data_IF_489984720541
#
_entry.id   IF_489984720541
#
_cell.length_a   1.000
_cell.length_b   1.000
_cell.length_c   1.000
_cell.angle_alpha   90.00
_cell.angle_beta   90.00
_cell.angle_gamma   90.00
#
_symmetry.space_group_name_H-M   'P 1'
#
loop_
_entity.id
_entity.type
_entity.pdbx_description
1 polymer ?
#
# COMPACT_ATOMS: atom_id res chain seq x y z
N UNK A 1 42.70 38.62 -12.00
CA UNK A 1 41.84 38.23 -12.42
C UNK A 1 41.25 36.57 -11.95
N UNK A 2 40.12 36.60 -11.32
CA UNK A 2 39.57 35.36 -10.77
C UNK A 2 38.23 34.97 -11.22
N UNK A 3 38.66 33.96 -11.96
CA UNK A 3 36.72 33.19 -12.79
C UNK A 3 36.42 32.29 -11.78
N UNK A 4 35.62 32.59 -11.11
CA UNK A 4 34.60 31.23 -10.26
C UNK A 4 33.34 30.96 -11.11
N UNK A 5 34.25 29.38 -11.82
CA UNK A 5 32.86 28.41 -12.12
C UNK A 5 31.93 27.73 -11.05
N UNK A 6 30.96 28.14 -10.35
CA UNK A 6 29.99 27.89 -10.23
C UNK A 6 29.23 26.44 -10.54
N UNK A 7 29.58 25.28 -10.02
CA UNK A 7 28.54 23.89 -10.55
C UNK A 7 27.92 23.32 -9.20
N UNK A 8 26.46 23.51 -9.08
CA UNK A 8 25.88 22.79 -7.88
C UNK A 8 25.82 21.09 -7.95
N UNK A 9 26.06 20.90 -6.75
CA UNK A 9 26.10 19.21 -6.52
C UNK A 9 24.67 19.33 -6.07
N UNK A 10 23.88 18.56 -6.82
CA UNK A 10 22.47 18.25 -6.31
C UNK A 10 22.99 17.00 -5.33
N UNK A 11 22.83 16.91 -3.81
CA UNK A 11 22.87 16.29 -2.75
C UNK A 11 21.34 15.41 -2.58
N UNK A 12 20.68 14.85 -3.59
CA UNK A 12 19.47 13.68 -3.36
C UNK A 12 19.91 12.90 -1.59
N UNK A 13 19.00 13.29 -1.12
CA UNK A 13 18.78 12.76 0.21
C UNK A 13 17.94 11.50 0.20
N UNK A 14 18.77 11.23 0.36
CA UNK A 14 18.58 9.18 1.04
C UNK A 14 18.03 9.30 2.10
N UNK A 15 16.55 8.95 2.56
CA UNK A 15 15.81 9.42 3.92
C UNK A 15 16.67 7.94 4.25
N UNK A 16 17.06 7.75 5.05
CA UNK A 16 17.22 6.76 6.16
C UNK A 16 16.09 6.34 6.64
N UNK A 17 15.71 4.62 6.60
CA UNK A 17 14.40 4.56 7.61
C UNK A 17 15.23 4.62 9.05
N UNK A 18 15.00 5.42 10.42
CA UNK A 18 15.79 5.47 11.37
C UNK A 18 14.80 4.19 12.48
N UNK A 19 15.56 2.86 12.12
CA UNK A 19 15.54 2.38 13.51
C UNK A 19 15.33 3.15 14.72
N UNK A 20 14.60 2.55 15.63
CA UNK A 20 13.79 3.40 17.21
C UNK A 20 14.59 2.56 17.96
N UNK A 21 15.72 3.15 18.66
CA UNK A 21 16.56 2.60 19.59
C UNK A 21 16.34 3.11 20.99
N UNK A 22 15.58 3.15 21.86
CA UNK A 22 15.33 3.29 23.09
C UNK A 22 16.65 3.11 24.42
N UNK A 23 16.75 4.00 24.90
CA UNK A 23 17.55 4.17 25.89
C UNK A 23 17.32 3.30 26.86
N UNK A 24 18.49 2.50 27.58
CA UNK A 24 18.77 2.01 28.75
C UNK A 24 18.10 2.52 30.25
N UNK A 25 16.84 1.10 30.50
CA UNK A 25 16.69 2.37 31.48
C UNK A 25 17.44 1.37 33.39
N UNK A 26 17.30 2.48 34.36
CA UNK A 26 17.30 2.09 35.56
C UNK A 26 16.48 2.76 36.04
N UNK A 27 15.70 1.73 37.37
CA UNK A 27 14.86 2.15 38.67
C UNK A 27 15.53 1.59 39.68
N UNK A 28 15.01 2.02 40.67
CA UNK A 28 14.71 3.14 41.19
C UNK A 28 14.68 3.12 42.48
N UNK A 29 14.32 4.36 43.51
CA UNK A 29 14.29 4.78 44.73
C UNK A 29 12.68 5.59 44.83
N UNK A 30 12.42 5.20 46.09
CA UNK A 30 11.05 6.09 46.36
C UNK A 30 11.44 6.43 47.68
N UNK A 31 10.74 7.20 48.60
CA UNK A 31 9.74 7.07 49.67
C UNK A 31 8.21 8.20 49.96
N UNK A 32 7.92 6.89 50.17
CA UNK A 32 6.61 7.50 51.38
C UNK A 32 5.35 8.68 51.19
N UNK A 33 3.97 8.30 51.59
CA UNK A 33 3.15 8.22 51.88
C UNK A 33 2.36 9.34 52.87
N UNK A 34 1.19 10.32 52.54
CA UNK A 34 -0.17 10.01 53.62
C UNK A 34 -0.76 11.43 52.82
N UNK A 35 -2.06 11.73 53.29
CA UNK A 35 -3.31 11.54 52.27
C UNK A 35 -4.12 12.55 51.80
N UNK A 36 -4.95 13.23 50.95
CA UNK A 36 -6.22 14.22 50.76
C UNK A 36 -6.90 13.63 50.17
N UNK A 37 -7.59 14.24 50.41
CA UNK A 37 -9.47 14.00 50.20
C UNK A 37 -9.50 14.61 48.44
N UNK A 38 -10.98 13.52 48.19
CA UNK A 38 -11.65 13.56 46.82
C UNK A 38 -11.29 15.00 46.18
N UNK A 39 -11.21 15.48 45.06
CA UNK A 39 -11.15 16.67 43.89
C UNK A 39 -11.45 16.21 42.93
N UNK A 40 -12.86 16.49 42.55
CA UNK A 40 -13.73 16.55 41.29
C UNK A 40 -12.73 17.12 40.10
N UNK A 41 -12.26 16.78 39.18
CA UNK A 41 -11.64 16.92 37.58
C UNK A 41 -11.72 16.39 36.60
N UNK A 42 -13.52 16.41 36.40
CA UNK A 42 -13.26 16.05 34.74
C UNK A 42 -12.80 17.13 34.38
N UNK A 43 -11.20 16.97 33.44
CA UNK A 43 -11.02 18.01 32.35
C UNK A 43 -11.76 17.53 31.25
N UNK A 44 -12.71 17.99 31.23
CA UNK A 44 -13.28 18.06 29.51
C UNK A 44 -12.36 19.21 28.71
N UNK A 45 -12.03 18.89 28.04
CA UNK A 45 -11.46 20.10 26.82
C UNK A 45 -12.37 20.36 26.14
N UNK A 46 -12.59 21.62 26.50
CA UNK A 46 -13.54 22.51 25.92
C UNK A 46 -12.53 23.20 24.67
N UNK A 47 -13.14 22.51 23.42
CA UNK A 47 -13.47 22.84 22.16
C UNK A 47 -14.03 24.63 22.19
N UNK A 48 -13.32 25.28 22.01
CA UNK A 48 -13.96 26.65 21.99
C UNK A 48 -15.17 26.85 21.07
N UNK A 49 -16.57 27.16 21.65
CA UNK A 49 -17.42 26.83 20.62
C UNK A 49 -17.24 27.88 18.96
N UNK A 50 -17.31 27.62 18.10
CA UNK A 50 -17.42 27.89 16.90
C UNK A 50 -18.99 28.76 16.76
N UNK A 51 -19.20 29.93 16.37
CA UNK A 51 -20.01 30.97 16.43
C UNK A 51 -20.77 30.08 15.59
N UNK A 52 -22.32 30.65 15.22
CA UNK A 52 -23.53 29.83 15.52
C UNK A 52 -23.84 29.78 14.30
N UNK A 53 -22.95 29.63 13.10
CA UNK A 53 -22.44 29.16 11.65
C UNK A 53 -21.28 28.00 11.30
N UNK A 54 -21.15 27.40 12.73
CA UNK A 54 -19.86 26.50 13.12
C UNK A 54 -19.70 25.91 11.47
N UNK A 55 -18.50 26.16 10.22
CA UNK A 55 -18.67 25.39 9.11
C UNK A 55 -18.09 24.26 9.33
N UNK A 56 -19.03 23.08 9.50
CA UNK A 56 -18.35 21.81 8.76
C UNK A 56 -19.86 20.89 8.24
N UNK A 57 -19.51 20.25 7.38
CA UNK A 57 -20.70 19.64 6.00
C UNK A 57 -21.23 18.60 7.09
N UNK A 58 -22.89 18.27 6.58
CA UNK A 58 -23.58 17.35 6.78
C UNK A 58 -23.35 15.95 6.37
N UNK A 59 -22.24 15.84 5.99
CA UNK A 59 -21.62 14.89 5.42
C UNK A 59 -21.02 13.63 5.98
N UNK A 60 -19.92 14.49 7.29
CA UNK A 60 -19.48 14.04 8.58
C UNK A 60 -20.00 14.88 9.52
N UNK A 61 -20.69 13.83 10.37
CA UNK A 61 -20.94 14.71 11.40
C UNK A 61 -19.31 15.05 12.51
N UNK A 62 -19.09 16.28 12.52
CA UNK A 62 -17.42 16.61 13.16
C UNK A 62 -17.69 16.31 14.39
N UNK A 63 -18.71 15.58 14.98
CA UNK A 63 -18.60 14.98 16.23
C UNK A 63 -18.37 13.49 16.04
N UNK A 64 -18.51 12.86 14.63
CA UNK A 64 -18.13 11.36 14.31
C UNK A 64 -16.40 11.21 14.22
N UNK A 65 -16.03 11.41 15.47
CA UNK A 65 -14.10 11.34 15.51
C UNK A 65 -13.69 9.93 15.27
N UNK A 66 -15.33 9.05 15.55
CA UNK A 66 -14.90 7.15 15.69
C UNK A 66 -16.13 6.99 14.73
N UNK A 67 -15.97 5.91 14.03
CA UNK A 67 -17.02 4.65 13.57
C UNK A 67 -17.32 3.95 14.39
N UNK A 68 -18.47 3.36 14.98
CA UNK A 68 -18.50 1.82 15.84
C UNK A 68 -18.63 1.16 14.59
N UNK A 69 -17.89 -0.70 15.21
CA UNK A 69 -17.46 -2.01 14.07
C UNK A 69 -17.57 -2.80 15.56
N UNK A 70 -19.10 -3.40 15.22
CA UNK A 70 -18.89 -4.63 15.94
C UNK A 70 -18.78 -4.38 17.44
N UNK A 71 -19.53 -3.38 17.74
CA UNK A 71 -19.66 -2.15 19.54
C UNK A 71 -18.37 -1.21 20.09
N UNK A 72 -17.24 -1.55 18.85
CA UNK A 72 -15.81 -0.57 19.01
C UNK A 72 -15.90 0.30 18.37
N UNK A 73 -15.52 1.12 19.29
CA UNK A 73 -15.36 2.67 18.14
C UNK A 73 -13.87 3.00 17.94
N UNK A 74 -14.00 2.64 16.35
CA UNK A 74 -12.84 2.75 15.83
C UNK A 74 -12.33 4.43 15.08
N UNK A 75 -11.71 5.25 15.67
CA UNK A 75 -10.90 6.57 15.66
C UNK A 75 -10.84 6.75 14.07
N UNK A 76 -11.08 7.94 13.39
CA UNK A 76 -10.86 8.03 12.16
C UNK A 76 -9.77 9.12 11.95
N UNK A 77 -9.69 9.66 13.34
CA UNK A 77 -8.35 10.80 12.75
C UNK A 77 -8.46 11.79 12.77
N UNK A 78 -7.59 12.69 11.94
CA UNK A 78 -8.31 14.04 11.65
C UNK A 78 -9.38 13.98 10.72
N UNK A 79 -10.10 14.46 10.43
CA UNK A 79 -11.37 14.55 10.00
C UNK A 79 -11.30 15.32 8.72
N UNK A 80 -10.62 16.87 8.99
CA UNK A 80 -10.10 17.76 7.70
C UNK A 80 -9.19 16.59 7.15
N UNK A 81 -8.29 15.94 7.05
CA UNK A 81 -7.49 15.14 6.60
C UNK A 81 -8.03 13.73 5.87
N UNK A 82 -9.30 13.38 6.19
CA UNK A 82 -10.27 12.37 5.83
C UNK A 82 -11.23 12.84 4.88
N UNK A 83 -11.85 14.27 4.44
CA UNK A 83 -12.47 14.71 4.19
C UNK A 83 -11.96 15.25 2.76
N UNK A 84 -10.42 15.89 2.90
CA UNK A 84 -9.74 15.62 1.78
C UNK A 84 -9.26 14.84 0.99
N UNK A 85 -8.81 13.56 1.78
CA UNK A 85 -8.48 12.73 0.89
C UNK A 85 -9.94 11.87 0.10
N UNK A 86 -10.86 12.23 0.99
CA UNK A 86 -12.38 11.53 0.27
C UNK A 86 -12.60 12.26 -0.96
N UNK A 87 -12.67 13.26 -0.62
CA UNK A 87 -12.85 14.02 -1.94
C UNK A 87 -11.54 14.16 -3.46
N UNK A 88 -10.48 13.77 -3.07
CA UNK A 88 -9.16 12.75 -3.75
C UNK A 88 -9.98 11.81 -4.65
N UNK A 89 -10.61 10.56 -3.82
CA UNK A 89 -11.14 9.47 -4.02
C UNK A 89 -11.87 9.19 -4.90
N UNK A 90 -13.02 10.37 -4.12
CA UNK A 90 -14.13 10.67 -5.45
C UNK A 90 -13.56 11.00 -6.58
N UNK A 91 -12.53 11.47 -7.50
CA UNK A 91 -11.65 11.78 -9.01
C UNK A 91 -11.02 10.74 -8.94
N UNK A 92 -10.82 9.39 -8.22
CA UNK A 92 -9.73 8.70 -8.96
C UNK A 92 -10.20 7.81 -9.86
N UNK A 93 -9.68 6.96 -10.62
CA UNK A 93 -9.64 6.30 -11.18
C UNK A 93 -10.47 5.07 -10.59
N UNK A 94 -11.28 3.86 -11.20
CA UNK A 94 -11.09 2.65 -10.40
C UNK A 94 -10.22 1.52 -10.82
N UNK A 95 -9.31 0.71 -9.47
CA UNK A 95 -7.94 0.78 -9.66
C UNK A 95 -7.98 -1.16 -10.35
N UNK A 96 -8.66 -1.01 -11.65
CA UNK A 96 -8.94 -2.27 -12.13
C UNK A 96 -7.83 -2.65 -13.71
N UNK A 97 -6.58 -2.37 -13.12
CA UNK A 97 -5.28 -2.26 -14.01
C UNK A 97 -5.01 -3.86 -13.18
N UNK A 98 -4.36 -4.81 -14.48
CA UNK A 98 -4.38 -5.98 -14.42
C UNK A 98 -3.01 -6.77 -13.29
N UNK A 99 -2.31 -5.52 -13.08
CA UNK A 99 -1.34 -5.78 -11.82
C UNK A 99 -2.29 -5.82 -10.53
N UNK A 100 -3.33 -4.70 -10.23
CA UNK A 100 -4.23 -4.81 -9.28
C UNK A 100 -4.97 -5.80 -9.07
N UNK A 101 -5.37 -6.41 -10.18
CA UNK A 101 -6.46 -7.76 -9.77
C UNK A 101 -5.06 -9.12 -9.68
N UNK A 102 -4.16 -8.96 -10.13
CA UNK A 102 -3.29 -9.83 -9.53
C UNK A 102 -3.01 -10.11 -7.80
N UNK A 103 -2.22 -8.45 -7.55
CA UNK A 103 -2.06 -8.46 -6.18
C UNK A 103 -3.54 -9.05 -5.67
N UNK A 104 -5.08 -8.17 -5.89
CA UNK A 104 -5.78 -8.95 -4.72
C UNK A 104 -6.29 -10.18 -5.07
N UNK A 105 -5.80 -11.19 -6.21
CA UNK A 105 -5.82 -11.98 -6.21
C UNK A 105 -5.07 -13.18 -5.21
N UNK A 106 -3.84 -12.89 -5.20
CA UNK A 106 -2.60 -13.01 -4.15
C UNK A 106 -2.93 -13.37 -3.14
N UNK A 107 -3.34 -11.84 -2.68
CA UNK A 107 -3.43 -11.45 -1.16
C UNK A 107 -4.84 -12.47 -1.08
N UNK A 108 -6.09 -12.83 -1.54
CA UNK A 108 -6.91 -13.97 -1.25
C UNK A 108 -6.42 -15.25 -1.55
N UNK A 109 -5.28 -15.66 -2.03
CA UNK A 109 -4.52 -16.38 -1.67
C UNK A 109 -3.79 -16.69 -0.58
N UNK A 110 -3.22 -16.16 -0.43
CA UNK A 110 -2.57 -15.79 0.81
C UNK A 110 -3.28 -16.11 2.19
N UNK A 111 -4.26 -15.03 2.49
CA UNK A 111 -5.43 -15.79 3.07
C UNK A 111 -6.02 -17.05 3.42
N UNK A 112 -6.58 -17.53 1.99
CA UNK A 112 -6.71 -19.21 1.85
C UNK A 112 -5.91 -20.13 2.41
N UNK A 113 -4.59 -20.07 1.89
CA UNK A 113 -3.68 -20.96 2.22
C UNK A 113 -3.27 -20.42 3.84
N UNK A 114 -3.24 -19.68 4.00
CA UNK A 114 -3.15 -19.83 5.86
C UNK A 114 -4.34 -19.59 6.86
N UNK A 115 -5.23 -20.24 6.03
CA UNK A 115 -6.72 -20.14 6.60
C UNK A 115 -6.35 -21.61 7.66
N UNK A 116 -7.20 -21.20 8.71
CA UNK A 116 -7.21 -22.87 9.63
C UNK A 116 -8.40 -24.08 8.93
N UNK A 117 -9.11 -23.32 7.93
CA UNK A 117 -10.09 -23.82 7.07
C UNK A 117 -9.28 -24.52 6.09
N UNK A 118 -8.29 -24.28 5.29
CA UNK A 118 -7.45 -24.71 4.36
C UNK A 118 -7.52 -26.54 4.25
N UNK A 119 -7.94 -26.97 3.35
CA UNK A 119 -7.86 -28.16 3.15
C UNK A 119 -6.35 -29.32 3.15
N UNK A 120 -6.18 -29.49 4.35
CA UNK A 120 -5.34 -30.37 4.76
C UNK A 120 -4.41 -29.19 5.95
N UNK A 121 -5.25 -28.15 7.01
CA UNK A 121 -4.80 -27.09 7.44
C UNK A 121 -3.93 -25.92 6.78
N UNK A 122 -3.69 -25.50 7.97
CA UNK A 122 -2.68 -23.95 7.53
C UNK A 122 -1.59 -24.68 6.84
N UNK A 123 -1.18 -23.52 5.69
CA UNK A 123 0.28 -24.00 5.10
C UNK A 123 0.75 -22.96 4.93
N UNK A 124 1.95 -22.25 5.89
CA UNK A 124 2.67 -21.00 5.52
C UNK A 124 3.79 -20.86 5.34
N UNK A 125 3.72 -22.06 4.43
CA UNK A 125 5.65 -22.03 3.91
C UNK A 125 4.55 -21.72 2.28
N UNK A 126 3.67 -22.20 1.73
CA UNK A 126 3.12 -21.77 0.68
C UNK A 126 2.62 -20.41 0.21
N UNK A 127 1.90 -19.83 1.84
CA UNK A 127 1.62 -18.45 2.02
C UNK A 127 2.83 -17.64 1.90
N UNK A 128 3.79 -17.97 2.88
CA UNK A 128 4.93 -16.77 3.08
C UNK A 128 5.39 -16.61 1.80
N UNK A 129 5.66 -17.57 0.65
CA UNK A 129 6.40 -17.95 -0.65
C UNK A 129 5.83 -16.77 -1.72
N UNK A 130 4.51 -16.14 -1.41
CA UNK A 130 3.81 -15.25 -2.56
C UNK A 130 3.47 -13.95 -1.89
N UNK A 131 4.20 -13.49 -0.41
CA UNK A 131 4.80 -12.36 -0.12
C UNK A 131 5.01 -11.36 -0.16
N UNK A 132 6.48 -11.77 -1.14
CA UNK A 132 7.49 -11.01 -1.90
C UNK A 132 7.02 -10.21 -3.10
N UNK A 133 6.14 -11.14 -4.03
CA UNK A 133 5.72 -11.12 -5.54
C UNK A 133 4.71 -9.92 -5.22
N UNK A 134 3.74 -10.44 -4.53
CA UNK A 134 2.94 -9.41 -3.77
C UNK A 134 2.96 -7.70 -3.93
N UNK A 135 3.76 -7.83 -2.67
CA UNK A 135 5.43 -7.04 -1.99
C UNK A 135 5.54 -5.67 -3.39
N UNK A 136 5.31 -6.12 -4.65
CA UNK A 136 5.77 -5.84 -5.57
C UNK A 136 4.77 -4.63 -6.11
N UNK A 137 3.83 -5.21 -5.91
CA UNK A 137 2.23 -3.79 -6.16
C UNK A 137 2.14 -2.64 -5.09
N UNK A 138 2.62 -1.46 -5.83
CA UNK A 138 3.23 -0.69 -5.43
C UNK A 138 2.01 -0.18 -4.33
N UNK A 139 0.46 -0.16 -4.90
CA UNK A 139 -0.98 -0.36 -3.40
C UNK A 139 -0.62 -1.21 -2.56
N UNK A 140 0.49 -1.98 -2.05
CA UNK A 140 0.53 -3.15 -0.90
C UNK A 140 1.40 -1.92 -0.30
N UNK A 141 1.94 -1.06 -0.66
CA UNK A 141 2.79 -0.39 0.56
C UNK A 141 3.82 -0.72 1.07
N UNK A 142 4.46 -1.94 0.52
CA UNK A 142 5.13 -2.62 1.08
C UNK A 142 5.03 -3.69 2.54
N UNK A 143 3.79 -3.76 2.47
CA UNK A 143 3.25 -4.31 4.38
C UNK A 143 3.46 -5.85 3.86
N UNK A 144 3.47 -5.95 2.57
CA UNK A 144 3.71 -7.90 2.45
C UNK A 144 5.52 -8.49 2.81
N UNK A 145 6.16 -7.02 2.07
CA UNK A 145 7.52 -7.17 2.82
C UNK A 145 7.95 -7.33 4.07
N UNK A 146 6.89 -6.31 4.64
CA UNK A 146 7.68 -5.93 6.35
C UNK A 146 6.93 -6.92 6.88
N UNK A 147 5.49 -7.74 6.37
CA UNK A 147 4.65 -9.39 7.18
C UNK A 147 5.75 -10.54 6.61
N UNK A 148 7.11 -10.55 5.46
CA UNK A 148 7.85 -11.73 5.42
C UNK A 148 8.86 -11.82 5.92
N UNK A 149 9.39 -10.24 6.14
CA UNK A 149 10.06 -9.92 7.66
C UNK A 149 9.95 -10.12 8.57
N UNK A 150 8.79 -10.03 9.04
CA UNK A 150 8.39 -10.16 10.92
C UNK A 150 7.94 -11.89 10.99
N UNK A 151 7.57 -12.41 9.82
CA UNK A 151 7.62 -14.15 10.22
C UNK A 151 8.94 -14.81 10.21
N UNK A 152 9.76 -14.28 8.99
CA UNK A 152 10.96 -14.75 8.96
C UNK A 152 12.10 -14.13 10.61
N UNK A 153 11.84 -13.58 11.24
CA UNK A 153 12.23 -12.91 12.28
C UNK A 153 11.53 -13.90 13.49
N UNK A 154 10.19 -14.49 13.42
CA UNK A 154 9.71 -14.92 14.36
C UNK A 154 10.18 -16.07 14.35
N UNK A 155 10.45 -17.26 12.91
CA UNK A 155 10.98 -18.41 12.92
C UNK A 155 12.41 -18.69 13.46
N UNK A 156 13.22 -17.36 13.27
CA UNK A 156 15.03 -17.39 14.05
C UNK A 156 14.41 -17.18 15.07
N UNK A 157 13.95 -16.51 15.33
CA UNK A 157 13.89 -16.56 17.14
C UNK A 157 12.89 -17.56 17.99
N UNK A 158 12.50 -18.27 17.58
CA UNK A 158 12.19 -19.20 17.93
C UNK A 158 12.70 -21.05 18.16
N UNK A 159 14.30 -20.68 17.10
CA UNK A 159 15.02 -21.60 17.11
C UNK A 159 14.92 -22.57 15.78
N UNK A 160 13.48 -22.36 15.09
CA UNK A 160 12.58 -23.50 14.29
C UNK A 160 13.50 -23.82 13.19
N UNK A 161 14.80 -24.13 13.01
CA UNK A 161 15.61 -24.66 12.23
C UNK A 161 15.24 -25.14 11.26
N UNK A 162 14.08 -26.51 11.51
CA UNK A 162 13.45 -27.30 10.14
C UNK A 162 12.06 -26.21 9.40
N UNK A 163 11.85 -25.31 10.36
CA UNK A 163 10.57 -24.43 9.58
C UNK A 163 11.55 -22.90 8.60
N UNK A 164 12.79 -22.70 9.12
CA UNK A 164 13.57 -22.15 8.04
C UNK A 164 14.24 -22.50 7.16
N UNK A 165 14.74 -23.84 7.48
CA UNK A 165 15.43 -24.50 6.23
C UNK A 165 13.90 -24.47 4.88
N UNK A 166 12.50 -24.81 5.33
CA UNK A 166 11.40 -25.02 4.78
C UNK A 166 11.80 -23.27 3.89
N UNK A 167 11.17 -22.36 4.66
CA UNK A 167 10.99 -21.29 4.29
C UNK A 167 12.63 -20.75 3.49
N UNK A 168 13.32 -20.95 4.20
CA UNK A 168 14.76 -20.80 2.83
C UNK A 168 14.54 -21.75 1.50
N UNK A 169 13.75 -22.76 1.54
CA UNK A 169 13.67 -23.94 0.25
C UNK A 169 12.44 -23.00 -0.31
N UNK A 170 11.29 -22.38 0.08
CA UNK A 170 10.44 -21.90 -0.40
C UNK A 170 10.96 -20.34 -1.32
N UNK A 171 11.62 -19.33 -0.74
CA UNK A 171 12.47 -18.15 -1.27
C UNK A 171 13.33 -18.75 -2.08
N UNK A 172 14.03 -19.78 -2.24
CA UNK A 172 14.75 -20.01 -3.55
C UNK A 172 13.91 -20.78 -4.70
N UNK A 173 12.80 -21.31 -4.32
CA UNK A 173 12.21 -21.94 -5.67
C UNK A 173 11.06 -20.71 -6.07
N UNK A 174 10.86 -19.78 -4.95
CA UNK A 174 10.21 -18.39 -5.55
C UNK A 174 11.30 -17.37 -6.68
N UNK A 175 12.74 -17.23 -6.11
CA UNK A 175 13.30 -16.87 -6.60
C UNK A 175 13.74 -17.02 -7.92
N UNK A 176 13.91 -19.09 -8.44
CA UNK A 176 13.81 -19.25 -9.45
C UNK A 176 12.78 -19.33 -10.39
N UNK A 177 11.53 -19.04 -9.58
CA UNK A 177 10.43 -19.00 -10.32
C UNK A 177 10.43 -18.12 -11.29
N UNK A 178 11.03 -16.89 -10.51
CA UNK A 178 10.61 -15.24 -10.84
C UNK A 178 11.54 -15.38 -12.40
N UNK A 179 13.20 -15.65 -11.92
CA UNK A 179 14.27 -15.35 -12.96
C UNK A 179 13.49 -16.45 -14.00
N UNK A 180 13.42 -17.94 -14.12
CA UNK A 180 12.67 -18.57 -15.35
C UNK A 180 12.03 -17.58 -16.11
N UNK A 181 10.86 -17.09 -15.34
CA UNK A 181 9.62 -16.25 -15.88
C UNK A 181 9.87 -15.06 -16.81
N UNK A 182 10.87 -14.58 -15.98
CA UNK A 182 11.72 -13.01 -16.71
C UNK A 182 12.88 -13.39 -17.94
N UNK A 183 13.43 -14.93 -18.09
CA UNK A 183 14.49 -15.17 -18.96
C UNK A 183 13.02 -15.56 -20.17
N UNK A 184 11.84 -16.30 -19.98
CA UNK A 184 11.03 -16.65 -20.62
C UNK A 184 10.69 -15.80 -21.14
N UNK A 185 10.14 -14.34 -21.02
CA UNK A 185 9.73 -13.40 -21.60
C UNK A 185 10.73 -12.86 -22.12
N UNK A 186 12.16 -12.40 -21.71
CA UNK A 186 13.32 -11.73 -22.65
C UNK A 186 13.23 -12.72 -23.75
N UNK A 187 13.22 -14.02 -23.85
CA UNK A 187 13.12 -15.13 -25.13
C UNK A 187 12.37 -14.86 -26.37
N UNK A 188 10.89 -14.31 -25.52
CA UNK A 188 9.59 -14.36 -26.71
C UNK A 188 9.39 -13.54 -26.76
N UNK A 189 9.50 -12.27 -26.37
CA UNK A 189 9.30 -10.85 -26.80
C UNK A 189 10.15 -10.33 -27.70
N UNK A 190 11.30 -11.13 -28.18
CA UNK A 190 12.51 -11.10 -29.57
C UNK A 190 11.62 -11.41 -30.65
N UNK A 191 10.68 -12.51 -30.45
CA UNK A 191 10.47 -12.77 -31.61
C UNK A 191 8.94 -12.31 -32.40
N UNK A 192 8.38 -11.53 -31.44
CA UNK A 192 7.11 -10.41 -32.20
C UNK A 192 7.61 -9.25 -32.79
N UNK A 193 8.81 -8.91 -32.57
CA UNK A 193 9.64 -7.24 -33.44
C UNK A 193 9.97 -8.08 -34.55
N UNK A 194 10.27 -9.02 -35.19
CA UNK A 194 10.67 -9.43 -36.65
C UNK A 194 10.03 -10.47 -37.67
N UNK A 195 8.62 -10.14 -37.30
CA UNK A 195 7.41 -10.13 -38.21
C UNK A 195 7.24 -8.83 -39.11
N UNK A 196 7.18 -7.45 -39.07
CA UNK A 196 6.81 -6.29 -39.65
C UNK A 196 7.66 -5.98 -40.27
N UNK A 197 8.65 -6.45 -41.31
CA UNK A 197 9.43 -5.71 -42.51
C UNK A 197 8.49 -5.09 -42.91
N UNK A 198 8.09 -4.36 -43.42
CA UNK A 198 6.65 -3.67 -44.47
C UNK A 198 7.94 -2.82 -45.68
N UNK A 199 8.18 -3.67 -46.36
CA UNK A 199 9.28 -3.18 -47.80
C UNK A 199 8.05 -2.03 -48.28
N UNK A 200 8.55 -0.96 -48.16
CA UNK A 200 8.46 0.24 -48.67
C UNK A 200 9.64 0.96 -49.32
N UNK A 201 10.31 0.96 -50.68
CA UNK A 201 9.32 1.61 -51.67
C UNK A 201 9.95 2.90 -51.85
N UNK A 202 11.34 3.01 -51.98
CA UNK A 202 11.22 4.51 -52.19
C UNK A 202 12.22 4.83 -53.20
N UNK A 203 11.57 5.35 -53.83
CA UNK A 203 12.05 6.29 -55.82
C UNK A 203 11.69 8.09 -55.57
N UNK A 204 12.40 8.50 -56.12
CA UNK A 204 12.52 9.73 -56.40
C UNK A 204 12.98 10.91 -55.68
N UNK A 205 14.65 11.81 -56.23
CA UNK A 205 14.35 12.87 -56.97
C UNK A 205 13.84 13.66 -56.12
N UNK A 206 15.08 15.15 -56.20
CA UNK A 206 15.92 15.68 -56.97
C UNK A 206 17.11 16.39 -56.55
N UNK A 207 17.92 16.77 -57.39
CA UNK A 207 19.34 17.47 -57.81
C UNK A 207 19.89 18.36 -56.49
N UNK A 208 21.17 19.13 -56.40
CA UNK A 208 21.94 19.58 -56.94
C UNK A 208 23.37 19.51 -56.69
N UNK A 209 23.55 20.00 -58.04
CA UNK A 209 25.06 19.75 -58.85
C UNK A 209 26.09 20.77 -58.14
N UNK A 210 27.15 20.50 -57.94
CA UNK A 210 28.45 21.29 -58.69
C UNK A 210 29.70 20.38 -58.22
N UNK A 211 30.18 19.91 -59.96
CA UNK A 211 31.78 19.71 -59.84
C UNK A 211 32.72 20.60 -59.55
N UNK A 212 34.21 20.70 -59.37
CA UNK A 212 34.76 19.79 -60.10
C UNK A 212 36.51 19.86 -59.55
N UNK A 213 37.22 18.81 -59.78
CA UNK A 213 38.45 19.31 -59.44
C UNK A 213 39.23 17.72 -59.60
N UNK A 214 39.98 17.70 -59.95
CA UNK A 214 40.60 16.39 -60.85
C UNK A 214 41.95 16.12 -60.16
N UNK A 215 42.55 14.58 -60.40
CA UNK A 215 43.82 14.11 -60.56
C UNK A 215 44.35 13.02 -59.46
N UNK A 216 44.26 11.83 -60.01
CA UNK A 216 45.39 11.37 -60.69
C UNK A 216 46.38 10.88 -59.60
N UNK A 217 46.96 9.50 -59.51
CA UNK A 217 47.49 8.49 -59.70
C UNK A 217 48.72 7.98 -58.67
N UNK A 218 48.90 6.96 -58.19
CA UNK A 218 49.80 6.61 -57.32
C UNK A 218 50.37 4.78 -56.95
N UNK A 219 50.95 4.81 -58.04
CA UNK A 219 51.12 2.97 -57.63
C UNK A 219 52.18 2.42 -57.09
N UNK A 220 52.06 1.17 -56.78
CA UNK A 220 53.17 0.54 -56.24
C UNK A 220 54.28 0.35 -55.30
N UNK A 221 54.19 -0.93 -54.41
CA UNK A 221 55.41 -1.90 -54.09
C UNK A 221 55.45 -2.36 -52.55
N UNK A 222 56.53 -2.61 -52.18
CA UNK A 222 56.12 -4.64 -52.84
C UNK A 222 56.80 -5.36 -50.75
N UNK A 223 56.49 -6.74 -51.17
CA UNK A 223 57.35 -7.66 -50.18
C UNK A 223 56.85 -7.57 -48.99
N UNK A 224 56.33 -8.91 -48.21
CA UNK A 224 56.97 -10.44 -48.38
C UNK A 224 57.54 -10.81 -47.31
N UNK A 225 56.68 -11.47 -46.44
CA UNK A 225 57.34 -13.47 -46.53
C UNK A 225 55.85 -13.69 -45.28
N UNK A 226 55.72 -15.27 -46.54
CA UNK A 226 54.99 -16.26 -45.52
C UNK A 226 55.31 -16.32 -43.83
N UNK A 227 53.84 -17.27 -43.71
CA UNK A 227 53.78 -18.57 -42.78
C UNK A 227 51.99 -18.76 -42.23
N UNK A 228 51.78 -19.77 -43.09
CA UNK A 228 50.99 -20.83 -41.95
C UNK A 228 49.84 -20.70 -42.26
N UNK A 229 48.95 -21.79 -43.04
CA UNK A 229 47.53 -22.15 -43.44
C UNK A 229 47.07 -23.06 -42.58
N UNK A 230 45.44 -23.01 -42.37
CA UNK A 230 44.41 -23.96 -42.00
C UNK A 230 43.80 -23.25 -40.35
N UNK A 231 42.69 -22.55 -40.71
CA UNK A 231 41.25 -23.44 -40.33
C UNK A 231 41.26 -24.27 -39.35
N UNK A 232 40.64 -23.60 -38.48
CA UNK A 232 39.27 -23.00 -38.33
C UNK A 232 38.51 -23.13 -37.34
N UNK A 233 37.77 -22.17 -36.31
CA UNK A 233 36.26 -22.30 -36.01
C UNK A 233 35.37 -21.06 -35.81
N UNK A 234 34.34 -20.89 -36.27
CA UNK A 234 33.35 -20.29 -35.71
C UNK A 234 33.21 -19.99 -34.32
N UNK A 235 32.49 -18.61 -34.17
CA UNK A 235 32.95 -18.34 -33.30
C UNK A 235 32.03 -17.06 -32.75
N UNK A 236 31.06 -16.38 -33.49
CA UNK A 236 30.48 -15.03 -33.65
C UNK A 236 30.22 -14.62 -32.03
N UNK A 237 30.79 -13.83 -31.32
CA UNK A 237 30.68 -13.24 -30.18
C UNK A 237 29.25 -12.00 -30.54
N UNK A 238 27.95 -12.62 -30.69
CA UNK A 238 26.75 -11.48 -30.89
C UNK A 238 26.94 -11.33 -29.58
N UNK A 239 27.51 -10.28 -29.09
CA UNK A 239 27.22 -9.64 -27.65
C UNK A 239 25.37 -9.05 -27.54
N UNK A 240 24.66 -10.05 -26.94
CA UNK A 240 23.90 -9.57 -27.06
C UNK A 240 23.47 -7.84 -26.94
N UNK A 241 22.76 -7.24 -27.05
CA UNK A 241 21.99 -5.97 -26.73
C UNK A 241 21.16 -5.96 -26.07
N UNK A 242 21.26 -6.12 -24.52
CA UNK A 242 20.15 -6.33 -23.78
C UNK A 242 19.30 -5.04 -23.78
N UNK A 243 18.17 -4.87 -24.14
CA UNK A 243 17.35 -3.30 -23.90
C UNK A 243 16.85 -3.14 -22.27
N UNK A 244 17.49 -2.19 -21.96
CA UNK A 244 16.92 -1.70 -20.58
C UNK A 244 15.55 -1.82 -19.80
N UNK A 245 14.81 -2.35 -19.36
CA UNK A 245 13.96 -2.50 -19.20
C UNK A 245 12.55 -4.22 -19.55
N UNK A 246 13.51 -4.80 -19.89
CA UNK A 246 12.87 -6.06 -20.45
C UNK A 246 13.46 -7.43 -19.75
N UNK A 247 12.59 -8.67 -19.35
CA UNK A 247 12.90 -10.05 -18.74
C UNK A 247 13.70 -9.69 -17.38
N UNK A 248 14.72 -10.59 -16.98
CA UNK A 248 15.10 -10.44 -15.58
C UNK A 248 15.49 -9.02 -15.59
N UNK A 249 15.85 -7.65 -16.34
CA UNK A 249 15.96 -6.34 -16.03
C UNK A 249 14.36 -5.55 -16.11
N UNK A 250 13.82 -6.68 -16.41
CA UNK A 250 12.00 -5.48 -15.64
C UNK A 250 11.70 -5.00 -14.23
N UNK A 251 11.64 -4.24 -14.25
CA UNK A 251 11.23 -3.44 -12.82
C UNK A 251 10.52 -4.48 -12.12
N UNK A 252 9.61 -4.97 -12.18
CA UNK A 252 9.03 -5.95 -10.94
C UNK A 252 9.34 -7.02 -11.16
N UNK A 253 10.48 -7.81 -11.66
CA UNK A 253 11.09 -9.01 -11.71
C UNK A 253 12.33 -8.85 -10.67
N UNK A 254 12.78 -7.26 -10.94
CA UNK A 254 14.29 -6.79 -10.00
C UNK A 254 13.74 -6.51 -8.43
N UNK A 255 12.65 -6.21 -8.47
CA UNK A 255 11.92 -5.12 -7.38
C UNK A 255 11.60 -6.86 -6.51
N UNK A 256 11.12 -7.61 -7.42
CA UNK A 256 10.71 -9.03 -6.12
C UNK A 256 11.97 -9.89 -5.82
N UNK A 257 12.87 -9.99 -6.82
CA UNK A 257 14.45 -10.63 -6.48
C UNK A 257 14.97 -9.65 -5.25
N UNK A 258 14.94 -8.57 -5.35
CA UNK A 258 15.60 -7.69 -4.18
C UNK A 258 14.37 -7.63 -2.89
N UNK A 259 13.58 -7.95 -2.90
CA UNK A 259 12.59 -8.52 -1.75
C UNK A 259 13.66 -9.86 -0.96
N UNK A 260 13.46 -11.02 -2.20
CA UNK A 260 14.07 -11.87 -1.78
C UNK A 260 15.47 -11.38 -1.17
N UNK A 261 15.96 -11.12 -1.89
CA UNK A 261 17.61 -10.71 -1.00
C UNK A 261 17.72 -9.78 -0.16
N UNK A 262 16.36 -9.18 0.65
CA UNK A 262 16.35 -8.95 2.00
C UNK A 262 16.16 -9.27 3.22
N UNK A 263 15.17 -10.72 2.54
CA UNK A 263 14.76 -11.99 3.64
C UNK A 263 16.17 -12.59 3.60
N UNK A 264 16.87 -12.79 2.79
CA UNK A 264 17.99 -14.03 2.77
C UNK A 264 19.41 -13.00 3.32
N UNK A 265 19.31 -11.69 3.58
CA UNK A 265 20.22 -11.01 4.21
C UNK A 265 20.03 -11.27 5.62
N UNK A 266 18.71 -11.41 6.35
CA UNK A 266 18.66 -12.01 7.85
C UNK A 266 18.80 -13.52 7.72
N UNK A 267 19.01 -14.27 7.11
CA UNK A 267 19.25 -15.51 7.27
C UNK A 267 21.34 -15.41 7.48
N UNK A 268 21.94 -14.36 6.75
CA UNK A 268 23.45 -14.11 7.25
C UNK A 268 23.83 -13.78 8.91
N UNK A 269 22.52 -13.44 9.79
CA UNK A 269 22.84 -13.28 10.58
C UNK A 269 22.77 -14.24 11.90
N UNK A 270 23.88 -14.63 12.08
CA UNK A 270 24.76 -15.73 12.60
C UNK A 270 24.10 -15.64 14.75
N UNK A 271 22.94 -15.67 14.84
CA UNK A 271 22.70 -14.71 15.97
C UNK A 271 22.31 -15.72 16.53
N UNK A 272 22.55 -16.20 17.76
CA UNK A 272 22.40 -17.26 18.72
C UNK A 272 21.28 -15.74 19.82
N UNK A 273 20.33 -16.18 19.02
CA UNK A 273 18.63 -15.39 19.87
C UNK A 273 18.74 -15.92 21.39
N UNK A 274 18.45 -14.73 22.77
CA UNK A 274 18.13 -15.10 23.90
C UNK A 274 16.46 -15.11 24.25
N UNK A 275 16.54 -15.69 24.97
CA UNK A 275 14.59 -15.56 25.29
C UNK A 275 14.17 -14.15 25.17
N UNK A 276 14.87 -13.00 25.73
CA UNK A 276 15.01 -11.67 25.40
C UNK A 276 14.89 -11.25 24.11
N UNK A 277 15.34 -11.50 23.53
CA UNK A 277 15.12 -11.38 21.66
C UNK A 277 13.97 -11.75 21.34
N UNK A 278 13.60 -13.03 21.60
CA UNK A 278 12.40 -13.67 21.07
C UNK A 278 11.24 -13.48 21.57
N UNK A 279 10.94 -11.84 23.03
CA UNK A 279 10.04 -11.76 23.64
C UNK A 279 10.00 -10.24 22.34
N UNK A 280 11.25 -9.71 22.36
CA UNK A 280 10.82 -8.55 21.60
C UNK A 280 10.35 -8.73 19.93
N UNK A 281 11.24 -9.42 19.78
CA UNK A 281 10.33 -10.53 18.28
C UNK A 281 8.95 -10.26 18.19
N UNK A 282 8.47 -10.91 19.08
CA UNK A 282 7.10 -11.27 19.37
C UNK A 282 6.53 -9.77 19.33
N UNK A 283 6.96 -9.01 20.05
CA UNK A 283 6.29 -7.62 20.42
C UNK A 283 6.59 -6.78 19.41
N UNK A 284 7.86 -6.65 18.49
CA UNK A 284 7.70 -6.06 17.32
C UNK A 284 6.34 -6.82 16.58
N UNK A 285 6.11 -7.58 16.46
CA UNK A 285 5.34 -8.06 15.17
C UNK A 285 3.82 -8.00 15.55
N UNK A 286 3.42 -7.82 16.96
CA UNK A 286 1.95 -7.44 17.59
C UNK A 286 1.94 -5.83 17.20
N UNK A 287 3.11 -5.18 17.38
CA UNK A 287 2.92 -3.81 16.89
C UNK A 287 2.96 -3.50 15.55
N UNK A 288 3.25 -4.62 14.64
CA UNK A 288 3.11 -4.00 13.23
C UNK A 288 1.89 -4.14 12.97
N UNK A 289 0.85 -5.52 13.30
CA UNK A 289 -0.41 -5.69 13.52
C UNK A 289 -1.04 -4.46 13.62
N UNK A 290 -0.82 -4.26 14.93
CA UNK A 290 -1.29 -2.98 15.55
C UNK A 290 -1.46 -1.82 14.27
N UNK A 291 -0.26 -1.23 14.12
CA UNK A 291 -0.13 -0.27 13.08
C UNK A 291 -0.99 -0.50 11.69
N UNK A 292 -0.80 -1.65 10.84
CA UNK A 292 -1.88 -2.05 9.99
C UNK A 292 -3.28 -2.40 10.09
N UNK A 293 -3.57 -1.96 10.82
CA UNK A 293 -4.80 -1.94 12.09
C UNK A 293 -5.54 -0.53 11.99
N UNK A 294 -4.59 -0.01 12.54
CA UNK A 294 -4.96 1.60 12.20
C UNK A 294 -5.00 2.05 11.01
N UNK A 295 -4.28 1.42 10.16
CA UNK A 295 -3.99 2.24 9.12
C UNK A 295 -5.24 1.37 8.18
N UNK A 296 -5.64 0.90 8.79
CA UNK A 296 -7.04 0.29 7.93
C UNK A 296 -6.62 -1.38 6.73
N UNK A 297 -5.53 -1.48 6.92
CA UNK A 297 -4.95 -2.95 5.99
C UNK A 297 -5.20 -3.70 6.69
N UNK A 298 -6.82 -4.12 7.05
CA UNK A 298 -7.47 -5.21 7.21
C UNK A 298 -7.21 -6.37 7.03
N UNK A 299 -6.56 -6.78 5.70
CA UNK A 299 -6.63 -8.09 5.14
C UNK A 299 -4.82 -8.63 5.45
N UNK A 300 -4.30 -7.27 5.59
CA UNK A 300 -2.94 -7.87 6.06
C UNK A 300 -2.71 -8.10 7.57
N UNK A 301 -3.96 -7.44 8.81
CA UNK A 301 -4.06 -7.93 9.80
C UNK A 301 -4.28 -9.25 9.75
N UNK A 302 -5.07 -9.53 9.11
CA UNK A 302 -5.78 -10.87 8.96
C UNK A 302 -4.75 -12.03 8.66
N UNK A 303 -3.79 -11.86 7.51
CA UNK A 303 -2.72 -11.98 7.03
C UNK A 303 -1.59 -12.83 8.34
N UNK A 304 -1.53 -11.53 8.89
CA UNK A 304 -0.33 -11.68 10.31
C UNK A 304 -1.24 -12.44 11.58
N UNK A 305 -2.35 -12.16 12.01
CA UNK A 305 -2.72 -13.05 12.41
C UNK A 305 -2.64 -14.33 12.58
N UNK A 306 -3.32 -14.92 11.64
CA UNK A 306 -3.13 -16.27 11.03
C UNK A 306 -1.62 -16.77 10.71
N UNK A 307 -0.51 -16.04 10.82
CA UNK A 307 1.12 -16.36 10.89
C UNK A 307 1.15 -16.50 11.85
N UNK A 308 0.82 -15.78 12.98
CA UNK A 308 1.42 -15.69 13.89
C UNK A 308 0.67 -16.89 14.97
N UNK A 309 -0.57 -16.90 14.44
CA UNK A 309 -0.81 -18.38 15.40
C UNK A 309 -0.52 -19.33 14.72
N UNK A 310 0.17 -19.57 13.58
CA UNK A 310 0.98 -20.59 13.06
C UNK A 310 2.63 -20.95 13.80
N UNK A 311 2.83 -19.82 14.12
CA UNK A 311 4.11 -19.65 14.64
C UNK A 311 3.92 -19.78 15.95
N UNK A 312 3.58 -18.77 17.07
CA UNK A 312 3.74 -18.89 18.27
C UNK A 312 2.75 -19.90 19.05
N UNK A 313 1.74 -20.59 18.35
CA UNK A 313 0.87 -21.70 18.98
C UNK A 313 0.51 -21.47 20.55
N UNK A 314 0.16 -20.13 20.78
CA UNK A 314 0.02 -19.71 22.48
C UNK A 314 -1.23 -19.52 22.04
N UNK A 315 -2.25 -19.76 22.00
CA UNK A 315 -3.95 -18.99 21.99
C UNK A 315 -3.77 -18.04 21.72
N UNK A 316 -4.77 -17.15 22.06
CA UNK A 316 -5.68 -15.88 22.46
C UNK A 316 -4.18 -15.00 22.95
N UNK A 317 -3.86 -14.17 22.46
CA UNK A 317 -2.27 -13.76 23.04
C UNK A 317 -2.52 -11.79 23.55
N UNK A 318 -2.71 -11.59 24.48
CA UNK A 318 -2.84 -9.81 24.82
C UNK A 318 -1.27 -9.08 24.17
N UNK A 319 -1.87 -8.22 23.63
CA UNK A 319 -1.06 -7.97 22.84
C UNK A 319 -0.08 -7.25 23.75
N UNK A 320 1.04 -6.98 23.47
CA UNK A 320 2.53 -6.10 24.30
C UNK A 320 2.29 -4.77 24.07
N UNK A 321 1.44 -3.84 24.19
CA UNK A 321 1.33 -2.44 23.68
C UNK A 321 1.45 -1.79 25.31
N UNK A 322 1.88 -0.46 24.78
CA UNK A 322 1.83 0.59 25.91
C UNK A 322 -0.13 0.68 26.28
N UNK A 323 0.19 1.18 27.96
CA UNK A 323 -1.22 1.23 27.94
C UNK A 323 -1.97 2.80 27.77
N UNK A 324 -1.04 3.57 27.68
CA UNK A 324 -1.50 4.53 27.02
C UNK A 324 -1.48 5.01 25.31
N UNK A 325 -1.21 3.67 24.67
CA UNK A 325 -1.17 3.70 23.03
C UNK A 325 -3.10 3.64 22.47
N UNK A 326 -2.92 4.00 21.49
CA UNK A 326 -4.24 4.59 21.17
C UNK A 326 -5.23 3.64 21.09
N UNK A 327 -4.66 2.28 20.52
CA UNK A 327 -4.96 0.93 20.26
C UNK A 327 -5.40 0.82 21.81
N UNK A 328 -4.71 0.85 22.75
CA UNK A 328 -4.97 -0.05 24.46
C UNK A 328 -6.25 0.97 25.07
N UNK A 329 -6.48 2.28 24.76
CA UNK A 329 -7.41 3.21 24.91
C UNK A 329 -8.71 2.69 23.77
N UNK A 330 -8.46 2.37 22.95
CA UNK A 330 -9.98 1.82 21.82
C UNK A 330 -10.43 0.85 22.50
N UNK A 331 -9.80 -0.12 22.90
CA UNK A 331 -10.48 -1.15 23.22
C UNK A 331 -10.62 -1.48 24.57
N UNK A 332 -9.77 -0.68 26.01
CA UNK A 332 -10.11 -0.42 27.37
C UNK A 332 -11.53 0.39 27.45
N UNK A 333 -12.05 1.45 26.54
CA UNK A 333 -12.66 2.52 26.61
C UNK A 333 -13.86 2.08 25.78
N UNK A 334 -13.94 0.72 24.71
CA UNK A 334 -15.29 0.38 24.24
C UNK A 334 -15.75 -0.96 24.49
N UNK A 335 -14.70 -1.75 24.63
CA UNK A 335 -14.80 -2.93 25.20
C UNK A 335 -14.33 -3.61 26.52
N UNK A 336 -13.67 -2.78 27.20
CA UNK A 336 -13.63 -3.11 28.66
C UNK A 336 -12.53 -4.24 28.56
N UNK A 337 -11.52 -4.06 27.24
CA UNK A 337 -11.14 -6.14 27.50
C UNK A 337 -9.60 -5.26 27.02
N UNK A 338 -8.26 -5.74 27.13
CA UNK A 338 -7.06 -5.61 26.56
C UNK A 338 -7.08 -6.44 25.59
N UNK A 339 -6.31 -5.67 24.08
CA UNK A 339 -6.73 -5.79 22.90
C UNK A 339 -5.82 -7.30 22.70
N UNK A 340 -6.49 -8.43 21.91
CA UNK A 340 -5.58 -9.52 21.74
C UNK A 340 -5.51 -9.47 20.29
N UNK A 341 -4.58 -10.67 19.80
CA UNK A 341 -4.46 -11.06 18.55
C UNK A 341 -5.79 -11.23 17.87
N UNK A 342 -6.26 -12.23 18.54
CA UNK A 342 -7.48 -12.17 17.96
C UNK A 342 -8.48 -11.16 17.88
N UNK A 343 -8.76 -10.54 18.88
CA UNK A 343 -9.71 -9.17 18.98
C UNK A 343 -9.19 -8.75 17.62
N UNK A 344 -7.79 -8.00 17.31
CA UNK A 344 -7.75 -7.74 16.13
C UNK A 344 -7.83 -8.19 14.70
N UNK A 345 -7.79 -9.78 14.88
CA UNK A 345 -8.88 -10.84 14.06
C UNK A 345 -10.09 -10.42 13.89
N UNK A 346 -10.88 -10.48 14.73
CA UNK A 346 -12.19 -10.79 14.55
C UNK A 346 -12.65 -8.81 14.03
N UNK A 347 -12.24 -8.14 14.51
CA UNK A 347 -12.71 -6.91 14.41
C UNK A 347 -12.26 -6.37 13.02
N UNK A 348 -10.92 -6.90 12.80
CA UNK A 348 -10.83 -6.72 11.16
C UNK A 348 -11.85 -7.43 10.05
N UNK A 349 -12.33 -8.26 10.19
CA UNK A 349 -13.50 -9.25 9.43
C UNK A 349 -14.85 -8.57 9.87
N UNK A 350 -14.64 -8.01 10.98
CA UNK A 350 -16.25 -7.11 11.14
C UNK A 350 -15.63 -5.65 10.33
N UNK A 351 -14.99 -4.95 10.27
CA UNK A 351 -14.10 -3.90 9.12
C UNK A 351 -14.52 -3.87 7.57
N UNK A 352 -14.27 -5.17 7.59
CA UNK A 352 -13.86 -5.35 6.11
C UNK A 352 -15.33 -5.57 5.48
N UNK A 353 -16.44 -6.69 6.22
CA UNK A 353 -17.81 -6.75 6.06
C UNK A 353 -19.30 -5.84 6.13
N UNK A 354 -18.13 -4.96 7.21
CA UNK A 354 -19.36 -3.46 7.22
C UNK A 354 -18.63 -2.59 6.17
N UNK A 355 -17.33 -2.47 5.65
CA UNK A 355 -16.92 -1.50 4.47
C UNK A 355 -17.94 -2.19 2.81
N UNK A 356 -18.09 -3.54 3.33
CA UNK A 356 -18.67 -4.51 2.01
C UNK A 356 -20.47 -4.04 1.95
N UNK A 357 -21.01 -3.41 3.04
CA UNK A 357 -22.12 -3.70 3.10
C UNK A 357 -22.71 -1.80 3.17
N UNK A 358 -21.62 -1.10 3.12
CA UNK A 358 -21.80 0.45 3.15
C UNK A 358 -21.81 0.69 1.36
N UNK A 359 -20.80 0.11 0.86
CA UNK A 359 -21.05 0.11 -0.80
C UNK A 359 -21.95 -0.34 -1.28
N UNK A 360 -22.76 -1.66 -0.65
CA UNK A 360 -23.44 -2.52 -1.46
C UNK A 360 -24.93 -1.49 -0.96
N UNK A 361 -24.99 -0.62 -0.24
CA UNK A 361 -25.80 0.15 0.79
C UNK A 361 -25.74 1.70 -0.44
N UNK A 362 -24.67 2.04 -0.66
CA UNK A 362 -24.44 3.00 -1.50
C UNK A 362 -25.12 2.63 -2.81
N UNK A 363 -25.02 1.19 -3.28
CA UNK A 363 -24.86 1.24 -4.61
C UNK A 363 -26.22 1.64 -4.82
N UNK A 364 -27.35 0.81 -3.93
CA UNK A 364 -28.81 0.41 -3.87
C UNK A 364 -29.33 2.40 -3.65
N UNK A 365 -28.96 2.86 -2.92
CA UNK A 365 -29.26 4.41 -2.81
C UNK A 365 -28.95 5.25 -3.98
N UNK A 366 -28.32 5.29 -4.49
CA UNK A 366 -27.27 5.51 -5.90
C UNK A 366 -28.62 5.39 -6.79
N UNK A 367 -29.23 4.33 -6.96
CA UNK A 367 -29.82 3.56 -7.98
C UNK A 367 -31.39 4.18 -7.68
N UNK A 368 -31.46 4.46 -6.65
CA UNK A 368 -32.82 5.13 -6.36
C UNK A 368 -32.87 6.43 -6.17
N UNK A 369 -32.05 7.53 -6.85
CA UNK A 369 -31.61 8.70 -7.01
C UNK A 369 -31.64 9.75 -5.24
N UNK A 370 -31.45 8.51 -4.61
CA UNK A 370 -31.39 8.84 -2.50
C UNK A 370 -29.48 9.31 -2.31
N UNK A 371 -29.29 10.27 -3.34
CA UNK A 371 -28.02 10.92 -3.56
C UNK A 371 -27.20 11.26 -2.48
N UNK A 372 -27.99 12.30 -1.17
CA UNK A 372 -27.78 12.40 -0.21
C UNK A 372 -26.88 11.35 0.74
N UNK A 373 -28.33 10.77 1.18
CA UNK A 373 -27.97 9.25 1.75
C UNK A 373 -27.04 8.21 0.95
N UNK A 374 -26.52 8.29 0.04
CA UNK A 374 -25.49 7.71 -0.57
C UNK A 374 -24.03 8.15 -0.78
N UNK A 375 -24.27 9.86 -0.61
CA UNK A 375 -22.56 10.40 0.16
C UNK A 375 -22.27 9.70 1.16
N UNK A 376 -23.28 9.67 2.25
CA UNK A 376 -23.03 9.75 3.62
C UNK A 376 -22.61 8.53 3.79
N UNK A 377 -23.32 7.08 3.14
CA UNK A 377 -22.71 6.05 3.30
C UNK A 377 -21.32 5.29 2.39
N UNK A 378 -21.19 6.00 1.18
CA UNK A 378 -20.20 6.00 0.67
C UNK A 378 -18.97 6.84 1.49
N UNK A 379 -18.99 7.99 2.33
CA UNK A 379 -18.26 8.30 2.97
C UNK A 379 -17.71 7.54 4.24
N UNK A 380 -18.80 6.86 4.92
CA UNK A 380 -18.68 5.64 6.12
C UNK A 380 -17.69 4.76 5.59
N UNK A 381 -17.81 4.04 4.14
CA UNK A 381 -17.43 2.70 3.62
C UNK A 381 -15.82 3.65 3.53
N UNK A 382 -15.55 4.38 3.24
CA UNK A 382 -14.37 5.29 2.78
C UNK A 382 -13.75 5.42 4.30
N UNK A 383 -14.20 6.26 5.26
CA UNK A 383 -13.83 5.86 6.31
C UNK A 383 -13.15 4.93 7.18
N UNK A 384 -13.78 4.01 7.04
CA UNK A 384 -13.64 2.46 7.83
C UNK A 384 -12.80 1.67 6.71
N UNK A 385 -12.74 1.62 5.51
CA UNK A 385 -11.80 1.02 4.35
C UNK A 385 -11.49 0.85 3.33
N UNK A 386 -11.04 2.27 3.30
CA UNK A 386 -10.20 2.90 1.94
C UNK A 386 -9.39 2.14 1.03
N UNK A 387 -8.87 1.24 1.38
CA UNK A 387 -8.37 0.16 0.84
C UNK A 387 -8.57 -1.25 0.84
N UNK A 388 -10.00 -1.52 0.81
CA UNK A 388 -10.29 -2.49 0.79
C UNK A 388 -11.22 -2.67 -0.84
N UNK A 389 -10.87 -3.85 -1.01
CA UNK A 389 -11.51 -4.24 -2.93
C UNK A 389 -12.88 -3.36 -3.59
N UNK A 390 -14.17 -3.52 -2.38
CA UNK A 390 -15.61 -2.49 -2.73
C UNK A 390 -14.82 -1.15 -2.93
N UNK A 391 -14.08 -0.70 -2.65
CA UNK A 391 -14.00 0.77 -2.60
C UNK A 391 -13.07 1.52 -3.60
N UNK A 392 -11.65 -0.09 -3.49
CA UNK A 392 -10.71 0.11 -4.71
C UNK A 392 -11.44 0.00 -6.23
N UNK A 393 -11.77 -0.58 -6.81
CA UNK A 393 -12.74 -0.94 -7.77
C UNK A 393 -14.33 -0.59 -7.83
N UNK A 394 -14.49 0.74 -7.18
CA UNK A 394 -15.75 1.46 -7.59
C UNK A 394 -16.04 2.60 -8.75
N UNK A 395 -17.01 2.07 -9.78
CA UNK A 395 -16.71 3.19 -10.90
C UNK A 395 -16.96 3.95 -10.71
N UNK A 396 -15.65 5.09 -11.85
CA UNK A 396 -15.51 6.80 -11.44
C UNK A 396 -16.67 7.25 -11.90
N UNK A 397 -17.70 6.72 -12.71
CA UNK A 397 -19.04 7.48 -13.10
C UNK A 397 -19.54 7.35 -11.94
N UNK A 398 -19.84 6.55 -10.69
CA UNK A 398 -20.48 6.56 -9.36
C UNK A 398 -20.14 7.52 -8.73
N UNK A 399 -18.77 7.52 -8.14
CA UNK A 399 -17.95 8.30 -7.34
C UNK A 399 -18.29 9.74 -8.06
N UNK A 400 -18.06 10.34 -9.62
CA UNK A 400 -18.33 11.28 -9.53
C UNK A 400 -19.79 12.25 -9.69
N UNK A 401 -20.61 11.16 -9.48
CA UNK A 401 -22.70 11.54 -9.21
C UNK A 401 -22.06 12.06 -7.75
N UNK A 402 -21.49 11.62 -6.72
CA UNK A 402 -20.82 11.96 -5.36
C UNK A 402 -20.32 13.19 -5.48
N UNK A 403 -19.57 13.12 -6.15
CA UNK A 403 -18.14 14.73 -6.11
C UNK A 403 -18.80 15.51 -6.41
N UNK A 404 -19.93 15.47 -7.46
CA UNK A 404 -20.75 16.74 -7.92
C UNK A 404 -21.80 16.97 -6.99
N UNK A 405 -22.59 16.31 -6.53
CA UNK A 405 -23.64 16.31 -5.48
C UNK A 405 -23.30 17.10 -4.07
N UNK A 406 -21.48 16.93 -3.81
CA UNK A 406 -21.09 17.36 -2.22
C UNK A 406 -20.40 18.46 -2.91
N UNK A 407 -19.69 18.42 -4.09
CA UNK A 407 -19.89 20.36 -4.43
C UNK A 407 -20.36 21.12 -4.55
N UNK A 408 -21.78 20.77 -4.77
CA UNK A 408 -22.70 21.69 -5.11
C UNK A 408 -23.28 21.94 -3.74
N UNK A 409 -23.39 21.19 -2.59
CA UNK A 409 -23.50 21.22 -1.48
C UNK A 409 -22.46 21.82 -0.63
N UNK A 410 -21.03 22.15 -0.59
CA UNK A 410 -20.50 22.45 -0.10
C UNK A 410 -20.92 24.55 -0.47
N UNK A 411 -20.46 24.52 -1.67
CA UNK A 411 -20.87 26.00 -2.58
C UNK A 411 -22.37 26.47 -1.96
N UNK A 412 -23.19 25.73 -1.38
CA UNK A 412 -24.48 26.02 -0.92
C UNK A 412 -24.42 26.82 0.59
N UNK A 413 -23.68 25.58 1.31
CA UNK A 413 -23.25 26.33 2.31
C UNK A 413 -21.90 27.55 2.74
N UNK A 414 -21.50 27.58 1.74
CA UNK A 414 -20.54 28.96 1.40
C UNK A 414 -21.96 29.69 1.15
N UNK A 415 -22.58 29.79 0.44
CA UNK A 415 -23.31 30.79 -0.16
C UNK A 415 -24.49 31.25 1.11
N UNK A 416 -24.35 30.65 2.01
CA UNK A 416 -25.54 30.82 3.16
C UNK A 416 -24.41 31.34 4.18
N UNK A 417 -23.34 31.25 4.41
CA UNK A 417 -22.43 31.76 5.45
C UNK A 417 -22.07 33.17 4.87
N UNK A 418 -21.75 33.54 3.45
CA UNK A 418 -22.22 34.66 2.60
C UNK A 418 -23.36 35.41 2.98
N UNK A 419 -24.44 34.88 2.96
CA UNK A 419 -25.85 35.53 2.93
C UNK A 419 -26.19 36.03 1.59
N UNK A 420 -25.72 35.30 0.68
CA UNK A 420 -25.90 35.44 -0.82
C UNK A 420 -27.37 34.40 -1.32
N UNK A 421 -28.27 34.94 -0.86
CA UNK A 421 -29.35 34.33 -0.77
C UNK A 421 -30.25 33.72 -2.18
N UNK A 422 -29.18 34.67 -2.95
CA UNK A 422 -29.67 34.34 -4.86
C UNK A 422 -29.20 33.26 -4.66
N UNK A 423 -27.72 32.98 -4.87
CA UNK A 423 -27.36 31.92 -5.23
C UNK A 423 -27.69 30.81 -4.73
N UNK A 424 -27.26 31.04 -3.17
CA UNK A 424 -28.40 29.89 -2.15
C UNK A 424 -29.69 29.03 -2.90
N UNK A 425 -30.50 29.83 -3.41
CA UNK A 425 -31.82 29.65 -3.70
C UNK A 425 -31.41 28.86 -5.06
N UNK A 426 -30.27 29.20 -6.05
CA UNK A 426 -30.52 28.66 -7.09
C UNK A 426 -29.79 27.14 -7.09
N UNK A 427 -28.70 27.27 -6.06
CA UNK A 427 -28.19 26.08 -5.74
C UNK A 427 -29.05 24.89 -4.89
N UNK A 428 -29.84 25.50 -4.29
CA UNK A 428 -31.14 24.45 -3.06
C UNK A 428 -32.01 24.00 -4.35
N UNK A 429 -32.16 24.25 -5.22
CA UNK A 429 -33.28 24.24 -6.46
C UNK A 429 -32.65 22.79 -7.16
N UNK A 430 -31.18 23.27 -7.89
CA UNK A 430 -30.56 22.43 -8.26
C UNK A 430 -30.15 20.81 -7.21
N UNK A 431 -29.87 21.36 -6.02
CA UNK A 431 -29.76 19.94 -5.42
C UNK A 431 -31.16 19.26 -4.63
N UNK A 432 -32.07 19.60 -5.11
CA UNK A 432 -33.79 19.29 -4.85
C UNK A 432 -33.50 18.39 -6.35
N UNK A 433 -33.61 18.67 -7.53
CA UNK A 433 -33.74 18.36 -8.61
C UNK A 433 -32.84 17.03 -8.39
N UNK A 434 -32.24 17.07 -8.81
CA UNK A 434 -30.68 16.04 -7.91
C UNK A 434 -30.85 14.88 -7.35
N UNK A 435 -31.05 15.18 -6.04
CA UNK A 435 -30.89 14.39 -4.91
C UNK A 435 -32.60 14.10 -4.43
N UNK A 436 -33.55 13.38 -4.36
CA UNK A 436 -34.64 13.10 -4.24
C UNK A 436 -34.86 13.02 -2.47
N UNK A 437 -33.53 12.73 -1.71
CA UNK A 437 -33.63 12.69 -0.33
C UNK A 437 -32.84 14.27 -0.06
N UNK A 438 -33.03 15.40 -0.59
CA UNK A 438 -31.93 16.46 0.22
C UNK A 438 -32.88 16.91 1.27
N UNK A 439 -32.06 17.32 2.32
CA UNK A 439 -32.64 17.62 3.53
C UNK A 439 -33.03 19.50 3.12
N UNK A 440 -34.14 19.54 2.52
CA UNK A 440 -34.42 20.62 2.36
C UNK A 440 -34.64 21.53 3.19
N UNK A 441 -35.25 21.13 4.90
CA UNK A 441 -35.53 21.77 6.11
C UNK A 441 -34.97 22.99 6.42
N UNK A 442 -33.46 22.77 5.79
CA UNK A 442 -32.22 23.88 6.47
C UNK A 442 -32.44 24.76 5.49
N UNK A 443 -32.62 25.11 4.56
CA UNK A 443 -32.65 25.77 3.38
C UNK A 443 -34.28 26.87 2.93
N UNK A 444 -35.00 26.17 3.47
CA UNK A 444 -36.65 26.63 3.13
C UNK A 444 -36.80 27.30 3.85
#
# INVERSE_FOLDING_TARGET
>A
MKIRSLLPLLVTGYAWAQVYTPPAGEAPSSPAASPAAPADSATSSQNPAGGPLGQDLPILDPSLSTLTVGGVAIPLGDNALLKARFEKYLNQPEESSDAAEEYRKTVHEILATVSPFHPGGPDLYAAFKMLPSAATYPGDANLCSSLAESIYMAMLSKQDINGLAKLNKSIEDEKRKIIAAADYAARNDRDNSLGSGRQLGGGGRDKDQKENGENNGGNNNNGGNKGGNREGNDGRDDRTKVTPGMGIHSLKHQDALRRIDEIEALRRENVVRTELQTVRTKAQYQVNMVQWFMQRRYEHVLMAARFYNQIWKDGDTELRIDAKSNVSKLFSESVGVSPTVSSLDSLSNEAIRETQKYVETFDLLLARGELHSASQRLMEAYALGEFLTPLATLPLEKKRKVAEYVRDLHELYGTLAARDYTKTQILATRLKENAKDFPSSKVD
#
